data_IF_667812068926
#
_entry.id   IF_667812068926
#
_cell.length_a   1.000
_cell.length_b   1.000
_cell.length_c   1.000
_cell.angle_alpha   90.00
_cell.angle_beta   90.00
_cell.angle_gamma   90.00
#
_symmetry.space_group_name_H-M   'P 1'
#
loop_
_entity.id
_entity.type
_entity.pdbx_description
1 polymer ?
#
# COMPACT_ATOMS: atom_id res chain seq x y z
N UNK A 1 7.20 17.04 28.69
CA UNK A 1 7.71 15.82 28.62
C UNK A 1 8.77 16.10 27.54
N UNK A 2 9.81 15.21 28.67
CA UNK A 2 11.29 15.47 28.28
C UNK A 2 11.22 14.97 26.71
N UNK A 3 10.88 14.85 25.42
CA UNK A 3 11.01 14.17 23.78
C UNK A 3 11.78 13.80 23.71
N UNK A 4 13.23 13.92 24.54
CA UNK A 4 14.84 13.61 23.77
C UNK A 4 14.61 11.86 23.95
N UNK A 5 13.90 11.37 24.64
CA UNK A 5 13.95 9.69 24.34
C UNK A 5 13.04 9.32 22.99
N UNK A 6 12.22 10.14 22.19
CA UNK A 6 11.23 9.68 21.14
C UNK A 6 12.34 9.64 20.08
N UNK A 7 13.53 10.38 19.85
CA UNK A 7 14.04 10.38 18.91
C UNK A 7 15.17 8.72 18.74
N UNK A 8 14.96 8.16 19.75
CA UNK A 8 15.86 7.02 19.78
C UNK A 8 14.47 5.86 19.46
N UNK A 9 13.68 5.87 19.09
CA UNK A 9 12.20 5.20 18.53
C UNK A 9 12.10 6.24 17.07
N UNK A 10 12.91 6.38 16.64
CA UNK A 10 12.41 7.49 15.45
C UNK A 10 11.88 8.17 15.35
N UNK A 11 10.97 8.75 16.40
CA UNK A 11 10.04 10.03 16.56
C UNK A 11 10.82 11.09 16.58
N UNK A 12 11.18 11.79 15.25
CA UNK A 12 11.92 13.18 15.49
C UNK A 12 10.75 14.01 15.09
N UNK A 13 9.88 13.96 14.00
CA UNK A 13 8.63 15.12 13.84
C UNK A 13 7.82 15.59 14.73
N UNK A 14 7.24 16.53 14.86
CA UNK A 14 6.28 17.39 15.81
C UNK A 14 4.97 18.13 14.86
N UNK A 15 4.24 17.81 15.52
CA UNK A 15 3.25 17.80 16.77
C UNK A 15 3.17 15.93 16.76
N UNK A 16 3.95 15.61 17.81
CA UNK A 16 3.76 14.09 18.18
C UNK A 16 2.24 13.83 18.35
N UNK A 17 1.51 12.87 17.77
CA UNK A 17 0.11 12.40 17.99
C UNK A 17 -0.06 11.45 19.37
N UNK A 18 -0.36 11.79 20.40
CA UNK A 18 -0.76 11.29 21.82
C UNK A 18 -2.24 10.61 21.49
N UNK A 19 -2.40 10.09 22.12
CA UNK A 19 -3.44 9.15 22.64
C UNK A 19 -3.43 9.03 24.01
N UNK A 20 -4.96 9.96 24.76
CA UNK A 20 -5.29 10.09 26.35
C UNK A 20 -6.55 9.35 26.15
N UNK A 21 -6.75 8.44 27.54
CA UNK A 21 -7.44 7.76 27.97
C UNK A 21 -9.23 9.10 28.52
N UNK A 22 -8.60 10.09 28.86
CA UNK A 22 -9.69 10.97 29.02
C UNK A 22 -9.69 12.33 28.53
N UNK A 23 -10.33 13.59 28.58
CA UNK A 23 -10.07 15.04 28.21
C UNK A 23 -9.13 15.83 29.69
N UNK A 24 -9.45 15.40 30.64
CA UNK A 24 -8.60 15.68 31.75
C UNK A 24 -7.05 16.01 31.60
N UNK A 25 -6.88 14.17 30.70
CA UNK A 25 -5.17 13.92 30.84
C UNK A 25 -5.24 15.06 29.20
N UNK A 26 -5.54 15.66 29.04
CA UNK A 26 -5.37 16.46 27.49
C UNK A 26 -4.21 17.59 27.83
N UNK A 27 -3.02 17.95 27.52
CA UNK A 27 -1.87 19.16 27.36
C UNK A 27 -2.06 19.95 26.02
N UNK A 28 -2.19 21.09 26.25
CA UNK A 28 -1.98 21.85 25.31
C UNK A 28 -0.13 22.27 25.03
N UNK A 29 0.24 21.81 23.74
CA UNK A 29 1.16 22.11 23.36
C UNK A 29 1.72 22.19 22.03
N UNK A 30 2.02 22.92 21.68
CA UNK A 30 2.87 23.34 20.23
C UNK A 30 3.48 21.56 19.70
N UNK A 31 4.50 20.85 20.49
CA UNK A 31 4.83 19.62 19.98
C UNK A 31 4.16 18.56 20.37
N UNK A 32 2.71 18.67 20.58
CA UNK A 32 1.66 17.47 20.99
C UNK A 32 0.50 17.93 19.96
N UNK A 33 -0.16 16.29 19.77
CA UNK A 33 -1.53 16.40 18.79
C UNK A 33 -1.93 15.27 19.85
N UNK A 34 -3.08 15.81 20.87
CA UNK A 34 -3.40 14.70 22.08
C UNK A 34 -4.77 14.52 21.27
N UNK A 35 -5.07 13.61 20.88
CA UNK A 35 -6.85 12.86 21.05
C UNK A 35 -6.91 11.93 22.15
N UNK A 36 -8.35 11.56 21.89
CA UNK A 36 -9.03 11.23 23.17
C UNK A 36 -9.28 9.73 22.64
N UNK A 37 -9.20 8.73 23.01
CA UNK A 37 -9.80 7.50 23.37
C UNK A 37 -10.28 7.39 24.66
N UNK A 38 -11.38 7.02 25.15
CA UNK A 38 -11.81 7.02 26.73
C UNK A 38 -12.90 5.34 26.69
N UNK A 39 -13.43 5.03 25.35
CA UNK A 39 -13.85 3.87 25.52
C UNK A 39 -13.12 2.49 25.52
N UNK A 40 -13.40 1.37 25.87
CA UNK A 40 -12.81 0.51 25.53
C UNK A 40 -12.31 0.03 23.64
N UNK A 41 -10.91 -0.48 24.42
CA UNK A 41 -10.05 -0.76 22.97
C UNK A 41 -10.06 -2.37 23.24
N UNK A 42 -9.48 -2.95 22.38
CA UNK A 42 -9.38 -4.37 21.93
C UNK A 42 -8.21 -4.51 22.45
N UNK A 43 -8.20 -5.79 23.17
CA UNK A 43 -6.56 -6.62 23.57
C UNK A 43 -5.59 -6.47 22.49
N UNK A 44 -4.30 -5.75 22.89
CA UNK A 44 -2.98 -5.63 21.94
C UNK A 44 -3.28 -4.22 20.97
N UNK A 45 -4.00 -3.54 21.44
CA UNK A 45 -4.26 -2.14 20.91
C UNK A 45 -2.99 -1.57 21.00
N UNK A 46 -1.80 -1.66 22.02
CA UNK A 46 -0.72 -0.90 22.35
C UNK A 46 0.27 -1.88 22.63
N UNK A 47 1.42 -1.79 22.70
CA UNK A 47 2.73 -2.33 23.14
C UNK A 47 3.46 -1.22 23.77
N UNK A 48 3.33 -1.71 25.20
CA UNK A 48 4.61 -0.65 26.22
C UNK A 48 6.30 -0.98 25.75
N UNK A 49 6.04 -0.06 25.63
CA UNK A 49 7.66 0.43 25.03
C UNK A 49 8.51 1.19 26.01
N UNK A 50 7.93 1.76 27.53
CA UNK A 50 8.68 2.26 28.66
C UNK A 50 7.75 2.22 30.06
N UNK A 51 8.35 2.88 31.04
CA UNK A 51 7.40 2.65 32.06
C UNK A 51 5.90 3.82 30.89
N UNK A 52 5.01 3.51 31.87
CA UNK A 52 3.78 4.79 31.09
C UNK A 52 3.39 4.98 29.89
N UNK A 53 4.40 4.52 29.19
CA UNK A 53 4.69 5.11 27.54
C UNK A 53 4.00 3.61 26.95
N UNK A 54 3.18 3.80 25.49
CA UNK A 54 2.81 2.68 25.09
C UNK A 54 2.88 3.20 23.64
N UNK A 55 2.94 2.09 22.48
CA UNK A 55 2.68 2.69 21.45
C UNK A 55 1.28 2.15 20.55
N UNK A 56 0.87 2.78 19.44
CA UNK A 56 -0.39 2.05 18.88
C UNK A 56 0.15 1.02 18.22
N UNK A 57 -0.60 -0.20 18.12
CA UNK A 57 -0.15 -1.49 17.31
C UNK A 57 -0.64 -1.06 15.48
N UNK A 58 0.23 -1.28 14.76
CA UNK A 58 -0.07 -1.30 13.35
C UNK A 58 -1.63 -1.40 12.98
N UNK A 59 -2.42 -2.17 13.48
CA UNK A 59 -3.59 -2.38 13.54
C UNK A 59 -4.57 -1.64 14.35
N UNK A 60 -4.43 -0.91 15.40
CA UNK A 60 -4.91 0.19 15.96
C UNK A 60 -4.45 0.94 15.16
N UNK A 61 -3.31 1.47 15.18
CA UNK A 61 -3.48 2.37 14.36
C UNK A 61 -3.85 3.00 12.69
N UNK A 62 -4.22 2.07 12.32
CA UNK A 62 -5.25 1.95 10.88
C UNK A 62 -6.78 2.31 11.70
N UNK A 63 -6.81 1.53 12.45
CA UNK A 63 -8.20 1.95 12.71
C UNK A 63 -8.22 3.64 13.38
N UNK A 64 -7.23 4.30 14.60
CA UNK A 64 -7.93 5.40 14.84
C UNK A 64 -7.51 6.32 13.37
N UNK A 65 -6.73 6.31 12.01
CA UNK A 65 -7.15 6.68 11.28
C UNK A 65 -8.05 6.88 10.59
N UNK A 66 -8.45 5.48 10.31
CA UNK A 66 -10.26 5.72 9.61
C UNK A 66 -11.08 6.88 10.13
N UNK A 67 -10.53 8.22 11.40
CA UNK A 67 -11.67 8.98 11.66
C UNK A 67 -10.74 10.06 11.01
N UNK A 68 -10.05 10.51 10.06
CA UNK A 68 -9.48 11.57 9.81
C UNK A 68 -8.45 11.35 8.35
N UNK A 69 -8.62 9.87 7.88
CA UNK A 69 -8.50 9.61 6.14
C UNK A 69 -9.56 9.68 5.66
N UNK A 70 -9.01 10.31 4.21
CA UNK A 70 -10.43 9.51 3.34
C UNK A 70 -10.65 8.19 2.81
N UNK A 71 -11.30 7.72 2.51
CA UNK A 71 -11.30 6.14 2.40
C UNK A 71 -10.00 5.60 0.79
N UNK A 72 -9.79 6.55 0.34
CA UNK A 72 -8.08 6.12 -0.33
C UNK A 72 -6.71 6.41 0.57
N UNK A 73 -7.25 7.73 0.73
CA UNK A 73 -5.82 7.74 1.82
C UNK A 73 -5.57 6.54 2.60
N UNK A 74 -6.54 5.81 3.89
CA UNK A 74 -6.62 4.67 4.32
C UNK A 74 -6.24 3.88 3.45
N UNK A 75 -6.56 3.65 2.88
CA UNK A 75 -6.21 2.25 1.68
C UNK A 75 -4.56 2.11 1.75
N UNK A 76 -4.36 3.61 0.83
CA UNK A 76 -2.82 3.28 1.04
C UNK A 76 -2.07 3.34 2.11
N UNK A 77 -2.27 3.86 3.29
CA UNK A 77 -1.52 3.34 4.77
C UNK A 77 -1.47 2.03 4.50
N UNK A 78 -3.04 1.25 4.43
CA UNK A 78 -3.07 -0.02 4.56
C UNK A 78 -2.38 -0.50 3.51
N UNK A 79 -1.41 -0.52 2.32
CA UNK A 79 -0.80 -1.14 1.75
C UNK A 79 0.50 -0.78 1.95
N UNK A 80 0.97 0.65 2.77
CA UNK A 80 2.07 0.66 3.26
C UNK A 80 2.69 -0.18 4.46
N UNK A 81 1.69 -0.53 5.33
CA UNK A 81 1.60 -1.32 6.22
C UNK A 81 1.68 -3.27 6.24
N UNK A 82 0.99 -3.07 5.49
CA UNK A 82 1.04 -4.54 4.37
C UNK A 82 2.09 -4.40 3.26
N UNK A 83 2.94 -3.84 2.94
CA UNK A 83 4.04 -3.90 1.97
C UNK A 83 5.29 -3.54 2.78
N UNK A 84 6.37 -4.36 1.91
CA UNK A 84 7.35 -4.00 2.14
C UNK A 84 8.33 -2.98 2.07
N UNK A 85 7.93 -1.56 2.28
CA UNK A 85 7.98 -0.37 2.25
C UNK A 85 7.36 0.56 2.94
N UNK A 86 8.59 1.60 3.11
CA UNK A 86 7.96 2.88 4.17
C UNK A 86 8.31 4.09 3.89
N UNK A 87 7.69 5.22 3.63
CA UNK A 87 7.44 6.20 2.88
C UNK A 87 9.14 6.88 3.67
N UNK A 88 9.74 7.86 3.34
CA UNK A 88 10.70 8.51 4.00
C UNK A 88 11.48 9.58 3.06
N UNK A 89 10.88 10.60 3.47
CA UNK A 89 11.57 11.80 2.95
C UNK A 89 13.37 12.02 2.46
N UNK A 90 13.65 11.49 3.72
CA UNK A 90 15.32 11.23 3.94
C UNK A 90 16.08 10.32 2.33
N UNK A 91 14.89 9.76 2.13
CA UNK A 91 15.56 8.55 0.73
C UNK A 91 15.85 9.44 -0.79
N UNK A 92 16.26 9.33 -1.62
CA UNK A 92 16.28 9.59 -2.71
C UNK A 92 15.14 9.06 -3.35
N UNK A 93 14.65 7.93 -3.20
CA UNK A 93 13.33 7.23 -3.84
C UNK A 93 12.14 8.06 -3.33
N UNK A 94 12.27 8.59 -2.22
CA UNK A 94 11.38 8.92 -0.90
C UNK A 94 10.67 7.37 -0.51
N UNK A 95 11.21 6.46 -0.42
CA UNK A 95 10.69 5.67 0.42
C UNK A 95 11.80 4.49 0.98
N UNK A 96 11.75 3.85 1.54
CA UNK A 96 12.79 2.40 2.28
C UNK A 96 12.00 1.34 2.20
N UNK A 97 13.30 0.03 1.90
CA UNK A 97 12.73 -0.85 1.95
C UNK A 97 12.36 -1.34 3.39
N UNK A 98 11.25 -2.11 3.95
CA UNK A 98 11.10 -2.57 5.30
C UNK A 98 10.46 -3.56 5.40
N UNK A 99 10.17 -4.39 6.36
CA UNK A 99 9.88 -5.45 6.81
C UNK A 99 7.65 -4.95 6.77
N UNK A 100 7.05 -6.00 6.79
CA UNK A 100 5.52 -5.32 6.56
C UNK A 100 5.43 -5.07 7.93
N UNK A 101 4.50 -4.34 8.54
CA UNK A 101 4.30 -4.26 9.71
C UNK A 101 2.91 -4.96 10.20
N UNK A 102 2.08 -5.28 9.58
CA UNK A 102 0.72 -6.11 9.72
C UNK A 102 0.69 -7.10 8.07
N UNK A 103 -0.47 -7.19 7.98
CA UNK A 103 -1.09 -7.67 7.07
C UNK A 103 -2.77 -7.58 6.69
N UNK A 104 -3.16 -8.07 5.77
CA UNK A 104 -4.63 -7.34 5.38
C UNK A 104 -5.46 -8.06 6.81
N UNK A 105 -5.11 -10.04 6.96
CA UNK A 105 -5.43 -10.48 8.25
C UNK A 105 -5.60 -10.12 9.15
N UNK A 106 -4.62 -9.32 9.61
CA UNK A 106 -4.47 -8.92 11.31
C UNK A 106 -5.30 -7.72 11.60
N UNK A 107 -5.35 -7.09 10.25
CA UNK A 107 -6.18 -5.76 10.13
C UNK A 107 -7.20 -6.26 10.01
N UNK A 108 -7.80 -7.22 9.65
CA UNK A 108 -9.49 -7.69 9.46
C UNK A 108 -9.90 -8.14 11.10
N UNK A 109 -9.14 -9.12 11.43
CA UNK A 109 -8.94 -9.85 12.90
C UNK A 109 -9.17 -8.79 13.93
N UNK A 110 -8.60 -7.76 14.01
CA UNK A 110 -8.39 -6.71 14.99
C UNK A 110 -10.01 -5.98 14.58
N UNK A 111 -10.33 -5.42 13.63
CA UNK A 111 -11.34 -4.71 13.53
C UNK A 111 -12.76 -5.28 13.89
N UNK A 112 -12.64 -6.93 13.65
CA UNK A 112 -13.81 -7.74 14.31
C UNK A 112 -14.03 -7.62 15.73
N UNK A 113 -13.05 -7.19 16.28
CA UNK A 113 -13.15 -7.00 17.78
C UNK A 113 -13.71 -5.08 17.85
N UNK A 114 -13.63 -4.37 17.15
CA UNK A 114 -13.96 -3.15 17.51
C UNK A 114 -15.67 -3.32 16.98
N UNK A 115 -16.20 -2.53 17.98
CA UNK A 115 -17.65 -2.01 18.23
C UNK A 115 -18.03 -0.78 18.71
N UNK A 116 -18.41 -0.11 17.98
CA UNK A 116 -18.76 1.35 18.53
C UNK A 116 -17.70 2.24 18.46
N UNK A 117 -16.70 1.64 17.61
CA UNK A 117 -15.37 2.74 18.00
C UNK A 117 -15.22 3.69 16.89
N UNK A 118 -15.52 5.11 16.92
CA UNK A 118 -15.17 5.98 15.98
C UNK A 118 -14.16 5.51 14.58
N UNK A 119 -14.58 6.02 13.29
CA UNK A 119 -13.53 5.34 12.45
C UNK A 119 -13.35 3.73 11.92
N UNK A 120 -14.13 2.43 12.52
CA UNK A 120 -14.45 1.74 12.47
C UNK A 120 -15.32 0.90 10.97
N UNK A 121 -16.17 1.96 10.83
CA UNK A 121 -16.65 1.55 9.50
C UNK A 121 -16.00 2.04 8.55
N UNK A 122 -15.21 3.19 8.53
CA UNK A 122 -13.92 3.97 6.88
C UNK A 122 -12.56 2.93 7.22
N UNK A 123 -12.53 2.53 8.67
CA UNK A 123 -10.79 1.20 8.47
C UNK A 123 -11.99 -0.39 7.63
N UNK A 124 -13.07 -0.28 8.14
CA UNK A 124 -13.88 -2.23 7.85
C UNK A 124 -13.84 -1.75 6.08
N UNK A 125 -14.70 -0.99 5.96
CA UNK A 125 -14.16 -0.43 4.35
C UNK A 125 -12.96 -0.41 3.70
N UNK A 126 -12.11 0.10 3.88
CA UNK A 126 -10.61 0.47 3.70
C UNK A 126 -9.83 -1.17 3.81
N UNK A 127 -10.00 -1.61 4.73
CA UNK A 127 -9.38 -3.28 4.94
C UNK A 127 -9.71 -4.55 3.32
N UNK A 128 -11.10 -4.05 3.30
CA UNK A 128 -11.72 -4.50 2.01
C UNK A 128 -11.09 -5.14 1.13
N UNK A 129 -9.99 -3.98 0.55
CA UNK A 129 -9.44 -3.31 -0.77
C UNK A 129 -7.78 -3.83 -0.28
N UNK A 130 -7.32 -4.20 0.88
CA UNK A 130 -5.92 -4.39 0.85
C UNK A 130 -5.32 -5.68 0.11
N UNK A 131 -4.12 -5.31 -0.27
CA UNK A 131 -3.05 -6.48 -0.71
C UNK A 131 -1.78 -6.63 0.06
N UNK A 132 -1.81 -7.80 0.06
CA UNK A 132 0.20 -7.89 0.58
C UNK A 132 0.85 -7.59 -0.13
N UNK A 133 2.08 -7.26 0.18
CA UNK A 133 3.06 -7.68 -0.31
C UNK A 133 3.46 -6.57 -1.45
N UNK A 134 3.00 -6.04 -1.69
CA UNK A 134 3.77 -4.39 -2.20
C UNK A 134 4.85 -3.98 -2.07
N UNK A 135 5.94 -3.47 -2.84
CA UNK A 135 7.50 -3.53 -2.12
C UNK A 135 8.06 -1.68 -2.82
N UNK A 136 6.82 -1.39 -3.22
CA UNK A 136 6.97 0.29 -3.64
C UNK A 136 5.60 0.93 -3.64
N UNK A 137 6.00 2.73 -3.55
CA UNK A 137 4.12 3.01 -3.65
C UNK A 137 3.97 2.88 -4.81
N UNK A 138 4.89 2.80 -5.99
CA UNK A 138 4.52 2.81 -7.61
C UNK A 138 3.38 1.57 -7.68
N UNK A 139 3.85 0.45 -6.98
CA UNK A 139 3.56 -0.84 -6.95
C UNK A 139 1.95 -0.83 -6.53
N UNK A 140 1.68 -0.34 -5.01
CA UNK A 140 0.53 0.19 -4.38
C UNK A 140 -0.40 1.00 -5.45
N UNK A 141 -0.13 1.97 -5.84
CA UNK A 141 -0.96 2.74 -6.78
C UNK A 141 -0.93 2.19 -8.34
N UNK A 142 -0.15 1.15 -9.14
CA UNK A 142 -0.86 0.24 -9.68
C UNK A 142 -2.02 -0.32 -9.51
N UNK A 143 -1.53 -1.09 -8.57
CA UNK A 143 -2.87 -1.88 -8.21
C UNK A 143 -4.27 -1.47 -7.86
N UNK A 144 -4.06 -0.56 -7.15
CA UNK A 144 -5.08 0.40 -6.41
C UNK A 144 -6.19 1.16 -8.27
N UNK A 145 -5.11 1.73 -8.77
CA UNK A 145 -6.03 1.78 -10.15
C UNK A 145 -6.57 1.04 -10.94
N UNK A 146 -5.87 -0.69 -10.93
CA UNK A 146 -6.26 -1.55 -11.40
C UNK A 146 -7.18 -2.25 -10.70
N UNK A 147 -7.32 -2.32 -9.39
CA UNK A 147 -8.07 -3.33 -8.80
C UNK A 147 -9.04 -2.70 -8.33
N UNK A 148 -9.03 -1.46 -7.85
CA UNK A 148 -10.46 -0.67 -7.15
C UNK A 148 -11.65 -0.13 -7.77
N UNK A 149 -12.82 -0.51 -7.50
CA UNK A 149 -13.69 -0.37 -7.87
C UNK A 149 -13.73 0.83 -8.63
N UNK A 150 -14.41 1.28 -10.26
CA UNK A 150 -14.86 2.63 -10.92
C UNK A 150 -15.45 3.46 -9.81
N UNK A 151 -16.59 3.09 -8.86
CA UNK A 151 -16.86 4.28 -7.88
C UNK A 151 -15.89 4.65 -6.58
N UNK A 152 -14.82 4.11 -6.98
CA UNK A 152 -13.44 4.52 -6.23
C UNK A 152 -11.85 5.21 -7.23
N UNK A 153 -12.70 5.26 -8.55
CA UNK A 153 -11.23 4.96 -9.12
C UNK A 153 -10.57 4.23 -10.41
N UNK A 154 -10.97 3.34 -9.93
CA UNK A 154 -10.20 2.13 -10.46
C UNK A 154 -10.71 1.47 -11.32
N UNK A 155 -10.11 0.38 -11.76
CA UNK A 155 -10.49 -0.18 -13.57
C UNK A 155 -11.74 -1.65 -13.15
N UNK A 156 -11.41 -2.15 -11.68
CA UNK A 156 -12.30 -3.10 -10.86
C UNK A 156 -11.98 -4.06 -11.36
N UNK A 157 -10.64 -4.63 -11.70
CA UNK A 157 -9.96 -5.75 -12.06
C UNK A 157 -9.69 -6.77 -10.82
N UNK A 158 -9.76 -8.53 -11.38
CA UNK A 158 -9.43 -9.25 -10.03
C UNK A 158 -8.02 -8.56 -9.69
N UNK A 159 -8.41 -8.87 -8.22
CA UNK A 159 -7.07 -8.59 -7.58
C UNK A 159 -5.76 -9.93 -7.92
N UNK A 160 -4.03 -9.08 -8.01
CA UNK A 160 -3.29 -9.50 -8.66
C UNK A 160 -2.78 -10.17 -6.82
N UNK A 161 -1.82 -11.23 -6.79
CA UNK A 161 -1.11 -11.67 -5.94
C UNK A 161 0.36 -10.88 -6.00
N UNK A 162 0.63 -9.58 -5.44
CA UNK A 162 1.89 -8.41 -5.46
C UNK A 162 3.30 -9.27 -5.04
N UNK A 163 4.49 -8.61 -5.33
CA UNK A 163 5.80 -9.68 -5.38
C UNK A 163 5.87 -11.12 -5.58
N UNK A 164 4.82 -12.17 -6.45
CA UNK A 164 4.15 -13.03 -6.69
C UNK A 164 5.61 -14.18 -6.88
N UNK A 165 6.69 -14.79 -6.19
CA UNK A 165 7.64 -15.57 -6.62
C UNK A 165 6.89 -16.43 -7.51
N UNK A 166 7.70 -16.77 -8.51
CA UNK A 166 7.99 -17.71 -9.88
C UNK A 166 8.86 -18.37 -10.25
N UNK A 167 9.09 -19.63 -9.69
CA UNK A 167 10.38 -20.37 -9.83
C UNK A 167 10.81 -20.63 -11.53
N UNK A 168 11.99 -20.42 -11.81
CA UNK A 168 12.63 -20.13 -12.70
C UNK A 168 13.34 -21.24 -13.22
N UNK A 169 13.95 -22.26 -13.88
CA UNK A 169 14.65 -23.14 -13.97
C UNK A 169 16.05 -22.67 -14.42
N UNK A 170 16.06 -21.42 -15.08
CA UNK A 170 17.06 -20.30 -15.87
C UNK A 170 17.84 -19.49 -15.16
N UNK A 171 19.11 -19.20 -15.43
CA UNK A 171 20.02 -18.26 -14.78
C UNK A 171 21.02 -18.78 -13.56
N UNK A 172 21.24 -17.64 -12.91
CA UNK A 172 21.42 -17.89 -11.37
C UNK A 172 20.76 -17.95 -10.44
N UNK A 173 19.07 -17.30 -11.02
CA UNK A 173 18.09 -16.91 -9.58
C UNK A 173 16.96 -17.94 -9.99
N UNK A 174 17.02 -18.75 -9.28
CA UNK A 174 15.91 -19.97 -9.15
C UNK A 174 14.26 -19.44 -9.22
N UNK A 175 14.23 -17.97 -8.34
CA UNK A 175 13.37 -17.27 -8.00
C UNK A 175 13.06 -15.87 -8.48
N UNK A 176 12.27 -15.63 -9.28
CA UNK A 176 12.00 -14.11 -9.52
C UNK A 176 10.76 -13.52 -9.23
N UNK A 177 10.64 -12.64 -8.74
CA UNK A 177 9.33 -11.63 -8.18
C UNK A 177 8.80 -11.18 -9.29
N UNK A 178 7.47 -11.09 -9.77
CA UNK A 178 6.76 -10.45 -10.61
C UNK A 178 5.63 -9.58 -9.57
N UNK A 179 5.70 -7.76 -9.72
CA UNK A 179 5.64 -6.94 -8.92
C UNK A 179 3.55 -7.24 -8.97
N UNK A 180 2.90 -7.40 -10.06
CA UNK A 180 1.21 -7.49 -10.21
C UNK A 180 1.41 -9.02 -10.95
N UNK A 181 1.06 -10.59 -10.08
CA UNK A 181 0.44 -11.91 -10.64
C UNK A 181 -0.36 -11.97 -11.15
N UNK A 182 -1.14 -12.23 -11.80
CA UNK A 182 -2.42 -13.60 -11.40
C UNK A 182 -1.63 -15.03 -12.32
N UNK A 183 -1.45 -15.57 -10.96
CA UNK A 183 -1.04 -16.69 -11.64
C UNK A 183 -1.55 -17.56 -12.23
N UNK A 184 -3.18 -18.07 -11.60
CA UNK A 184 -4.41 -18.44 -12.46
C UNK A 184 -4.55 -18.27 -14.03
N UNK A 185 -3.95 -17.06 -14.77
CA UNK A 185 -3.96 -16.53 -15.84
C UNK A 185 -2.42 -16.59 -16.41
N UNK A 186 -1.75 -17.06 -15.68
CA UNK A 186 -0.63 -17.17 -16.50
C UNK A 186 0.29 -15.65 -16.71
N UNK A 187 -0.19 -14.66 -16.07
CA UNK A 187 0.38 -13.19 -16.26
C UNK A 187 0.09 -12.41 -15.45
N UNK A 188 1.56 -11.40 -15.75
CA UNK A 188 1.93 -10.52 -14.68
C UNK A 188 2.18 -8.67 -15.55
N UNK A 189 2.23 -8.09 -14.68
CA UNK A 189 2.66 -6.44 -15.01
C UNK A 189 4.00 -6.59 -13.90
N UNK A 190 5.18 -6.07 -14.45
CA UNK A 190 6.32 -5.43 -13.94
C UNK A 190 6.70 -4.07 -14.21
N UNK A 191 6.35 -3.11 -12.90
CA UNK A 191 6.77 -1.72 -13.24
C UNK A 191 8.09 -1.66 -13.20
N UNK A 192 8.22 -1.03 -14.11
CA UNK A 192 9.66 -0.54 -14.97
C UNK A 192 9.77 1.22 -14.02
N UNK A 193 10.80 1.03 -13.15
CA UNK A 193 11.56 2.23 -12.27
C UNK A 193 12.38 2.63 -13.01
N UNK A 194 11.89 3.83 -13.89
CA UNK A 194 12.90 4.50 -15.01
C UNK A 194 14.28 4.89 -14.26
N UNK A 195 15.32 3.77 -14.52
CA UNK A 195 16.90 4.16 -14.82
C UNK A 195 16.84 4.48 -15.77
N UNK A 196 16.99 5.54 -16.52
CA UNK A 196 17.58 6.00 -17.46
C UNK A 196 19.03 6.02 -17.33
N UNK A 197 19.45 4.35 -17.67
CA UNK A 197 20.71 4.71 -18.23
C UNK A 197 21.00 3.11 -19.05
N UNK A 198 20.76 3.22 -20.59
CA UNK A 198 20.78 2.59 -21.37
C UNK A 198 22.26 1.80 -21.82
N UNK A 199 22.46 1.12 -20.39
CA UNK A 199 23.37 0.61 -20.81
C UNK A 199 22.75 -1.24 -21.88
N UNK A 200 23.40 -1.93 -22.05
CA UNK A 200 23.54 -2.70 -23.69
C UNK A 200 23.39 -4.06 -21.97
N UNK A 201 24.13 -4.25 -21.48
CA UNK A 201 23.96 -4.67 -20.39
C UNK A 201 22.19 -5.42 -19.35
N UNK A 202 21.69 -3.93 -19.16
CA UNK A 202 20.51 -3.92 -18.72
C UNK A 202 19.76 -4.30 -19.76
N UNK A 203 19.57 -3.97 -20.96
CA UNK A 203 18.30 -4.48 -21.88
C UNK A 203 19.01 -6.00 -22.42
N UNK A 204 19.94 -6.87 -22.32
CA UNK A 204 19.94 -7.96 -22.30
C UNK A 204 20.03 -9.01 -21.00
N UNK A 205 19.57 -8.24 -19.83
CA UNK A 205 19.12 -8.95 -18.55
C UNK A 205 17.54 -8.96 -18.01
N UNK A 206 17.29 -7.80 -18.54
CA UNK A 206 15.42 -7.97 -18.91
C UNK A 206 15.14 -8.58 -20.19
N UNK A 207 15.83 -8.67 -20.93
CA UNK A 207 15.60 -9.60 -22.01
C UNK A 207 15.76 -11.31 -21.43
N UNK A 208 16.58 -11.38 -20.78
CA UNK A 208 16.98 -13.07 -20.26
C UNK A 208 15.66 -12.65 -19.23
N UNK A 209 15.76 -11.96 -17.93
CA UNK A 209 14.46 -11.90 -17.45
C UNK A 209 12.92 -12.24 -17.96
N UNK A 210 12.73 -11.81 -18.85
CA UNK A 210 11.80 -12.35 -19.84
C UNK A 210 11.52 -13.17 -20.38
N UNK A 211 12.48 -13.46 -20.73
CA UNK A 211 12.79 -15.40 -21.48
C UNK A 211 12.27 -16.08 -19.93
N UNK A 212 12.91 -15.94 -19.12
CA UNK A 212 12.73 -17.59 -17.81
C UNK A 212 11.53 -16.95 -17.19
N UNK A 213 10.62 -16.24 -17.44
CA UNK A 213 8.98 -16.07 -16.98
C UNK A 213 8.72 -16.56 -18.17
N UNK A 214 8.75 -16.53 -19.17
CA UNK A 214 7.99 -17.03 -20.80
C UNK A 214 7.87 -18.38 -20.57
N UNK A 215 8.89 -18.83 -19.91
CA UNK A 215 9.25 -20.36 -20.20
C UNK A 215 8.97 -21.18 -19.35
N UNK A 216 8.75 -20.58 -17.93
CA UNK A 216 7.81 -20.75 -16.79
C UNK A 216 6.60 -20.68 -17.30
N UNK A 217 6.06 -20.42 -17.96
CA UNK A 217 4.83 -20.40 -18.62
C UNK A 217 3.90 -19.06 -17.58
N UNK A 218 4.42 -17.78 -17.70
CA UNK A 218 4.08 -16.21 -17.44
C UNK A 218 4.49 -15.56 -18.40
N UNK A 219 3.55 -15.33 -19.00
CA UNK A 219 3.40 -14.01 -19.50
C UNK A 219 3.30 -12.34 -19.06
N UNK A 220 4.33 -11.82 -19.31
CA UNK A 220 4.88 -10.50 -18.62
C UNK A 220 5.08 -9.49 -19.44
N UNK A 221 4.24 -8.14 -19.10
CA UNK A 221 3.66 -7.02 -19.71
C UNK A 221 4.78 -6.19 -18.73
N UNK A 222 5.87 -5.05 -19.09
CA UNK A 222 6.30 -3.87 -18.73
C UNK A 222 5.39 -3.14 -18.59
N UNK A 223 5.15 -2.18 -17.33
CA UNK A 223 4.84 -0.96 -17.74
C UNK A 223 5.64 -0.03 -16.95
N UNK A 224 5.70 1.04 -18.08
CA UNK A 224 6.20 2.26 -17.74
C UNK A 224 5.95 3.19 -16.51
N UNK A 225 6.75 4.44 -15.86
CA UNK A 225 5.79 5.87 -15.56
C UNK A 225 4.96 6.11 -15.96
N UNK A 226 5.42 6.76 -17.78
CA UNK A 226 4.31 7.16 -18.61
C UNK A 226 2.63 6.63 -18.55
N UNK A 227 3.15 5.05 -18.79
CA UNK A 227 1.56 4.44 -18.73
C UNK A 227 0.75 4.51 -17.77
N UNK A 228 2.00 4.33 -16.60
CA UNK A 228 0.44 5.01 -14.82
C UNK A 228 0.25 6.05 -15.45
N UNK A 229 0.80 7.40 -15.58
CA UNK A 229 0.46 8.76 -15.10
C UNK A 229 -0.57 9.52 -16.53
N UNK A 230 -0.03 8.86 -17.80
CA UNK A 230 -1.12 8.91 -18.99
C UNK A 230 -2.45 8.10 -18.82
N UNK A 231 -3.46 8.97 -18.75
CA UNK A 231 -5.16 8.05 -18.70
C UNK A 231 -5.34 7.53 -19.76
N UNK A 232 -4.65 7.87 -21.15
CA UNK A 232 -5.21 6.84 -22.16
C UNK A 232 -4.39 5.81 -22.31
N UNK A 233 -3.05 5.63 -21.75
CA UNK A 233 -1.90 4.83 -21.94
C UNK A 233 -2.43 3.51 -20.46
N UNK A 234 -2.82 4.05 -19.66
CA UNK A 234 -3.45 3.41 -18.42
C UNK A 234 -4.52 2.54 -18.76
N UNK A 235 -5.43 3.10 -19.25
CA UNK A 235 -6.47 2.37 -20.19
C UNK A 235 -6.46 1.78 -21.10
N UNK A 236 -5.50 1.47 -21.56
CA UNK A 236 -5.07 0.97 -23.03
C UNK A 236 -4.24 -0.31 -21.80
N UNK A 237 -3.71 -0.29 -20.73
CA UNK A 237 -2.85 -1.20 -19.78
C UNK A 237 -4.25 -1.92 -19.61
N UNK A 238 -4.89 -1.45 -19.05
CA UNK A 238 -6.24 -1.92 -18.25
C UNK A 238 -7.22 -2.74 -19.37
N UNK A 239 -7.21 -2.31 -20.39
CA UNK A 239 -8.04 -3.03 -21.48
C UNK A 239 -6.90 -4.09 -21.81
N UNK A 240 -5.95 -4.42 -21.78
CA UNK A 240 -4.76 -5.22 -22.33
C UNK A 240 -4.91 -6.21 -21.34
N UNK A 241 -4.90 -5.68 -19.74
CA UNK A 241 -4.85 -6.56 -18.48
C UNK A 241 -6.31 -7.57 -18.45
N UNK A 242 -7.20 -6.69 -18.85
CA UNK A 242 -8.95 -7.02 -18.53
C UNK A 242 -8.78 -7.97 -19.83
N UNK A 243 -8.72 -8.09 -20.91
CA UNK A 243 -8.26 -9.28 -21.66
C UNK A 243 -7.78 -10.32 -21.49
N UNK A 244 -6.45 -10.21 -21.16
CA UNK A 244 -5.73 -11.25 -20.43
C UNK A 244 -6.60 -11.89 -19.21
N UNK A 245 -7.34 -11.58 -18.31
CA UNK A 245 -7.72 -12.07 -17.62
C UNK A 245 -9.29 -12.44 -17.56
N UNK A 246 -9.84 -12.63 -19.07
CA UNK A 246 -10.83 -12.92 -19.38
C UNK A 246 -12.34 -12.12 -18.61
N UNK A 247 -11.81 -11.00 -18.41
CA UNK A 247 -12.77 -9.81 -17.67
C UNK A 247 -13.11 -8.68 -18.71
N UNK A 248 -14.50 -8.40 -18.42
CA UNK A 248 -15.00 -6.88 -19.20
C UNK A 248 -14.65 -6.00 -18.15
N UNK A 249 -14.26 -4.86 -18.76
CA UNK A 249 -14.59 -3.38 -17.65
C UNK A 249 -15.58 -2.80 -17.43
N UNK A 250 -15.71 -2.74 -16.13
CA UNK A 250 -16.97 -1.92 -15.96
C UNK A 250 -17.07 -0.50 -16.82
N UNK A 251 -18.42 -0.26 -16.75
CA UNK A 251 -18.61 1.33 -17.21
C UNK A 251 -18.09 1.84 -16.16
N UNK A 252 -17.35 3.27 -16.57
CA UNK A 252 -16.98 4.16 -15.41
C UNK A 252 -17.97 5.11 -15.40
N UNK A 253 -17.40 5.52 -13.83
CA UNK A 253 -19.12 6.33 -13.51
C UNK A 253 -18.40 8.57 -14.27
N UNK A 254 -19.28 9.08 -14.40
CA UNK A 254 -19.39 10.37 -14.52
C UNK A 254 -17.70 11.40 -13.76
N UNK A 255 -17.69 10.68 -13.02
CA UNK A 255 -16.82 11.33 -12.21
C UNK A 255 -15.93 10.83 -12.02
N UNK A 256 -15.34 9.83 -12.54
CA UNK A 256 -13.92 8.20 -12.67
C UNK A 256 -12.55 9.38 -12.73
N UNK A 257 -12.64 10.19 -13.50
CA UNK A 257 -11.27 10.99 -13.44
C UNK A 257 -10.80 11.97 -12.36
N UNK A 258 -11.54 12.48 -11.48
CA UNK A 258 -11.64 13.01 -10.26
C UNK A 258 -11.33 12.00 -9.55
N UNK A 259 -12.16 11.30 -9.54
CA UNK A 259 -11.79 9.85 -8.35
C UNK A 259 -10.63 9.07 -8.33
N UNK A 260 -9.93 9.28 -9.57
CA UNK A 260 -8.94 8.41 -10.07
C UNK A 260 -7.89 9.43 -9.71
N UNK A 261 -7.93 11.08 -9.62
CA UNK A 261 -6.64 11.85 -9.18
C UNK A 261 -6.78 11.78 -7.72
N UNK A 262 -7.78 11.56 -6.94
CA UNK A 262 -7.63 11.13 -5.42
C UNK A 262 -6.81 9.97 -5.15
N UNK A 263 -7.21 8.71 -6.08
CA UNK A 263 -5.80 7.81 -5.82
C UNK A 263 -4.39 8.32 -6.29
N UNK A 264 -4.49 9.21 -7.14
CA UNK A 264 -2.84 9.52 -7.26
C UNK A 264 -2.42 10.63 -6.09
N UNK A 265 -3.28 11.64 -5.46
CA UNK A 265 -3.22 12.56 -4.98
C UNK A 265 -2.53 11.70 -3.33
N UNK A 266 -3.46 11.04 -3.15
CA UNK A 266 -3.26 9.83 -1.65
C UNK A 266 -1.96 9.10 -1.67
N UNK A 267 -1.48 8.70 -2.87
CA UNK A 267 0.14 7.45 -2.90
C UNK A 267 1.14 9.39 -2.78
N UNK A 268 0.88 10.03 -3.72
CA UNK A 268 2.55 11.11 -3.22
C UNK A 268 2.21 12.31 -2.26
N UNK A 269 0.93 12.34 -1.57
CA UNK A 269 0.97 13.44 -0.53
C UNK A 269 1.40 12.96 1.07
#
# INVERSE_FOLDING_TARGET
>A
MDTGILWKFGIDEKPVSILVSCKANMRKSQNLSPRIWSGKHPSRSFYKIAQDLYISTPEATFLQLGKELSLIQLITVGYELCGSYGLSVQSSSGFLRREPRSNPQFIERYLEKCEGIHGVKAAKRASSYLIKGSASPMESLLSMLLCLPPSLGGFGLPRPELNYPIETNEGSVAIRRCDLCWPDQQFALEYDSDTFHSDASKLHLDSSRRSALEKAGVHVVSVTKNQVFDRGQLFNLATITSKRLGRRLSPAPFDFAQKQDEIYQAVFE
#
